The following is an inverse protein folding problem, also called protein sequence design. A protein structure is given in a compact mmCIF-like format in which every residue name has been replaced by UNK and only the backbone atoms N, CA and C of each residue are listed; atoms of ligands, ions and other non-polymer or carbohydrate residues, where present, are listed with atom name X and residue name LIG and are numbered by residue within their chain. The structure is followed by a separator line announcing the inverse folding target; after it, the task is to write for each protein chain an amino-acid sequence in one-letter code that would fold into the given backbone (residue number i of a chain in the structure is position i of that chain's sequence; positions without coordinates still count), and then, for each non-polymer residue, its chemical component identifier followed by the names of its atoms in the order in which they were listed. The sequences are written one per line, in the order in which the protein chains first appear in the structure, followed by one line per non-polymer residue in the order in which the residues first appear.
data_IF_745872369126
#
_entry.id   IF_745872369126
#
_cell.length_a   1.000
_cell.length_b   1.000
_cell.length_c   1.000
_cell.angle_alpha   90.00
_cell.angle_beta   90.00
_cell.angle_gamma   90.00
#
_symmetry.space_group_name_H-M   'P 1'
#
loop_
_entity.id
_entity.type
_entity.pdbx_description
1 polymer ?
#
# COMPACT_ATOMS: atom_id res chain seq x y z
N UNK A 1 3.65 -27.08 -1.48
CA UNK A 1 4.03 -26.24 -0.68
C UNK A 1 2.81 -25.35 -0.24
N UNK A 2 2.36 -24.44 -1.49
CA UNK A 2 1.68 -23.81 -1.72
C UNK A 2 0.29 -24.15 -1.58
N UNK A 3 -0.60 -24.72 -1.79
CA UNK A 3 -1.63 -25.63 -1.47
C UNK A 3 -1.42 -25.66 -0.34
N UNK A 4 -0.75 -26.15 0.89
CA UNK A 4 -0.62 -26.34 2.14
C UNK A 4 -0.98 -25.61 2.89
N UNK A 5 -0.11 -24.37 2.19
CA UNK A 5 -0.59 -23.10 3.14
C UNK A 5 -1.77 -22.54 2.70
N UNK A 6 -2.68 -22.60 1.82
CA UNK A 6 -3.74 -22.14 1.51
C UNK A 6 -4.91 -23.07 1.96
N UNK A 7 -4.69 -24.38 2.29
CA UNK A 7 -5.56 -25.47 3.02
C UNK A 7 -5.44 -24.64 4.26
N UNK A 8 -4.31 -24.03 5.29
CA UNK A 8 -4.04 -23.69 6.61
C UNK A 8 -4.85 -22.29 6.56
N UNK A 9 -4.68 -21.72 5.81
CA UNK A 9 -4.92 -20.44 6.11
C UNK A 9 -6.68 -20.54 5.54
N UNK A 10 -7.42 -20.66 5.09
CA UNK A 10 -8.28 -21.15 4.81
C UNK A 10 -9.16 -21.79 5.99
N UNK A 11 -8.22 -22.68 6.87
CA UNK A 11 -9.06 -23.21 8.20
C UNK A 11 -8.76 -22.33 9.16
N UNK A 12 -7.65 -21.21 9.23
CA UNK A 12 -7.63 -20.09 9.93
C UNK A 12 -8.86 -19.17 9.66
N UNK A 13 -9.20 -18.89 8.34
CA UNK A 13 -9.98 -17.16 8.24
C UNK A 13 -11.08 -18.16 8.91
N UNK A 14 -11.42 -18.91 8.90
CA UNK A 14 -13.11 -19.20 10.17
C UNK A 14 -12.95 -18.95 11.33
N UNK A 15 -11.96 -19.47 11.87
CA UNK A 15 -11.45 -19.02 13.14
C UNK A 15 -11.20 -17.48 13.33
N UNK A 16 -10.84 -16.99 12.56
CA UNK A 16 -10.78 -15.54 12.43
C UNK A 16 -11.99 -14.48 12.35
N UNK A 17 -13.01 -15.58 11.54
CA UNK A 17 -13.93 -14.65 11.54
C UNK A 17 -15.08 -14.63 12.32
N UNK A 18 -14.76 -15.49 13.59
CA UNK A 18 -15.67 -15.56 14.70
C UNK A 18 -15.39 -14.44 15.76
N UNK A 19 -14.04 -14.11 15.93
CA UNK A 19 -13.23 -13.30 17.00
C UNK A 19 -14.54 -12.22 16.60
N UNK A 20 -14.46 -12.11 18.24
CA UNK A 20 -14.69 -10.59 18.75
C UNK A 20 -13.73 -9.19 18.55
N UNK A 21 -14.27 -8.35 18.60
CA UNK A 21 -13.51 -6.94 18.31
C UNK A 21 -12.29 -7.08 19.45
N UNK A 22 -12.60 -7.53 20.75
CA UNK A 22 -11.94 -7.10 21.77
C UNK A 22 -10.27 -8.50 21.78
N UNK A 23 -11.36 -9.64 21.20
CA UNK A 23 -9.65 -10.38 21.27
C UNK A 23 -9.23 -10.32 19.81
N UNK A 24 -9.55 -9.74 18.80
CA UNK A 24 -8.59 -8.92 17.41
C UNK A 24 -7.83 -8.14 17.62
N UNK A 25 -8.50 -6.90 18.57
CA UNK A 25 -7.58 -5.91 19.33
C UNK A 25 -6.60 -6.25 20.72
N UNK A 26 -6.79 -7.55 21.35
CA UNK A 26 -5.59 -8.09 22.40
C UNK A 26 -4.60 -8.76 21.55
N UNK A 27 -5.02 -9.17 20.27
CA UNK A 27 -3.67 -9.90 19.05
C UNK A 27 -2.81 -9.35 18.69
N UNK A 28 -3.50 -7.69 18.11
CA UNK A 28 -2.94 -6.58 17.77
C UNK A 28 -1.97 -6.01 18.48
N UNK A 29 -2.43 -6.02 19.82
CA UNK A 29 -1.49 -5.34 21.25
C UNK A 29 -0.46 -6.50 21.55
N UNK A 30 -0.63 -7.67 21.32
CA UNK A 30 0.32 -8.98 21.57
C UNK A 30 1.78 -8.34 20.52
N UNK A 31 0.91 -8.29 18.93
CA UNK A 31 1.50 -8.17 17.84
C UNK A 31 2.64 -6.98 18.37
N UNK A 32 2.13 -6.27 18.73
CA UNK A 32 3.20 -4.57 18.74
C UNK A 32 4.15 -4.85 19.75
N UNK A 33 3.95 -5.57 21.17
CA UNK A 33 4.61 -5.71 22.36
C UNK A 33 5.74 -6.54 21.55
N UNK A 34 5.47 -7.90 21.02
CA UNK A 34 5.96 -8.51 20.93
C UNK A 34 6.97 -8.14 19.64
N UNK A 35 7.06 -6.72 18.79
CA UNK A 35 7.98 -6.56 17.76
C UNK A 35 8.63 -6.02 18.48
N UNK A 36 8.04 -4.90 19.71
CA UNK A 36 9.34 -4.46 20.30
C UNK A 36 10.60 -5.18 21.03
N UNK A 37 10.15 -6.30 21.43
CA UNK A 37 10.44 -7.32 22.96
C UNK A 37 11.61 -8.53 21.56
N UNK A 38 11.21 -8.28 20.18
CA UNK A 38 11.78 -9.02 19.13
C UNK A 38 12.67 -8.42 18.44
N UNK A 39 13.06 -6.59 18.80
CA UNK A 39 13.77 -6.01 18.08
C UNK A 39 14.85 -5.93 17.53
N UNK A 40 16.03 -6.27 18.20
CA UNK A 40 17.22 -6.70 18.20
C UNK A 40 17.28 -8.20 17.26
N UNK A 41 16.52 -9.17 16.69
CA UNK A 41 16.12 -10.29 16.28
C UNK A 41 15.90 -9.41 14.70
N UNK A 42 14.72 -8.66 14.65
CA UNK A 42 14.27 -7.93 13.50
C UNK A 42 15.50 -7.48 13.05
N UNK A 43 15.88 -6.33 13.51
CA UNK A 43 16.54 -5.52 13.25
C UNK A 43 18.19 -6.19 12.84
N UNK A 44 18.59 -7.11 13.07
CA UNK A 44 19.54 -8.36 12.73
C UNK A 44 19.40 -8.56 11.28
N UNK A 45 18.55 -9.57 11.01
CA UNK A 45 17.95 -10.13 10.20
C UNK A 45 17.68 -9.17 9.16
N UNK A 46 17.06 -7.50 9.27
CA UNK A 46 17.25 -6.50 8.31
C UNK A 46 18.73 -6.34 7.33
N UNK A 47 19.60 -5.85 8.75
CA UNK A 47 20.76 -5.44 8.25
C UNK A 47 21.65 -6.82 7.01
N UNK A 48 21.32 -8.16 7.69
CA UNK A 48 21.96 -8.69 6.41
C UNK A 48 20.97 -8.55 5.24
N UNK A 49 20.02 -8.34 4.62
CA UNK A 49 18.82 -8.08 3.80
C UNK A 49 19.86 -6.80 3.00
N UNK A 50 19.94 -5.65 3.89
CA UNK A 50 20.20 -4.43 3.20
C UNK A 50 22.09 -4.91 2.99
N UNK A 51 22.46 -5.22 3.28
CA UNK A 51 23.97 -5.63 2.95
C UNK A 51 24.18 -6.34 1.57
N UNK A 52 22.98 -7.77 1.60
CA UNK A 52 22.83 -8.33 0.29
C UNK A 52 22.29 -7.47 -0.65
N UNK A 53 21.56 -6.71 -0.30
CA UNK A 53 20.80 -5.37 -1.26
C UNK A 53 21.76 -4.44 -2.05
N UNK A 54 22.76 -3.95 -1.05
CA UNK A 54 23.47 -3.04 -1.78
C UNK A 54 24.57 -3.82 -2.45
N UNK A 55 25.29 -4.99 -2.62
CA UNK A 55 26.07 -6.06 -2.19
C UNK A 55 25.42 -6.21 -4.26
N UNK A 56 24.25 -6.72 -4.06
CA UNK A 56 23.14 -6.80 -5.50
C UNK A 56 22.85 -5.84 -5.95
N UNK A 57 23.83 -4.43 -5.97
CA UNK A 57 23.50 -2.94 -6.64
C UNK A 57 22.15 -2.51 -7.13
N UNK A 58 21.28 -2.44 -5.42
CA UNK A 58 20.40 -1.99 -5.26
C UNK A 58 20.70 -0.35 -5.30
N UNK A 59 19.73 0.42 -5.67
CA UNK A 59 19.82 2.08 -5.59
C UNK A 59 19.87 2.24 -4.41
N UNK A 60 20.39 3.44 -3.49
CA UNK A 60 19.90 4.11 -2.40
C UNK A 60 18.87 4.22 -2.24
N UNK A 61 18.04 4.80 -2.70
CA UNK A 61 16.86 4.85 -2.67
C UNK A 61 16.07 3.77 -2.24
N UNK A 62 16.40 2.61 -2.96
CA UNK A 62 15.63 1.46 -2.77
C UNK A 62 15.83 0.77 -1.54
N UNK A 63 17.33 0.89 -1.05
CA UNK A 63 17.73 0.85 -0.09
C UNK A 63 17.13 1.30 1.58
N UNK A 64 16.99 2.95 1.56
CA UNK A 64 16.21 3.13 2.13
C UNK A 64 15.07 2.90 2.71
N UNK A 65 14.46 2.48 1.68
CA UNK A 65 13.19 1.93 1.75
C UNK A 65 13.23 0.50 1.99
N UNK A 66 14.07 -0.51 2.50
CA UNK A 66 14.37 -1.61 2.81
C UNK A 66 14.81 -1.44 4.43
N UNK A 67 15.41 -0.36 4.61
CA UNK A 67 16.25 -0.26 6.14
C UNK A 67 15.51 -0.28 7.21
N UNK A 68 15.16 -1.05 8.15
CA UNK A 68 14.67 -0.89 9.24
C UNK A 68 15.55 -0.02 10.33
N UNK A 69 15.01 0.62 11.26
CA UNK A 69 15.98 1.77 12.35
C UNK A 69 15.04 1.27 13.68
N UNK A 70 15.61 1.37 14.93
CA UNK A 70 14.66 1.09 15.89
C UNK A 70 13.21 2.07 16.32
N UNK A 71 13.93 3.47 15.90
CA UNK A 71 12.91 4.28 15.57
C UNK A 71 11.55 4.22 14.86
N UNK A 72 12.08 3.58 13.09
CA UNK A 72 11.13 2.78 12.48
C UNK A 72 10.25 1.57 12.73
N UNK A 73 11.08 0.87 13.43
CA UNK A 73 10.46 -0.67 14.10
C UNK A 73 9.35 -0.56 15.27
N UNK A 74 9.81 0.89 16.10
CA UNK A 74 8.78 1.47 17.01
C UNK A 74 7.61 2.06 16.15
N UNK A 75 7.36 2.79 15.36
CA UNK A 75 6.88 3.36 14.91
C UNK A 75 5.72 2.42 13.88
N UNK A 76 6.27 1.60 13.67
CA UNK A 76 5.26 0.34 12.90
C UNK A 76 4.69 -0.28 14.30
N UNK A 77 5.23 -0.67 15.28
CA UNK A 77 4.57 -1.08 16.35
C UNK A 77 3.40 -0.14 17.29
N UNK A 78 3.84 0.95 16.76
CA UNK A 78 2.47 2.00 17.14
C UNK A 78 1.34 2.04 16.28
N UNK A 79 1.82 2.10 14.71
CA UNK A 79 1.11 1.95 13.57
C UNK A 79 -0.12 0.62 14.02
N UNK A 80 0.56 -0.25 14.88
CA UNK A 80 -0.18 -1.35 14.77
C UNK A 80 -1.53 -1.14 16.03
N UNK A 81 -1.17 -0.45 16.82
CA UNK A 81 -1.52 0.03 17.87
C UNK A 81 -2.67 0.98 17.98
N UNK A 82 -2.55 1.94 16.58
CA UNK A 82 -3.30 2.92 16.04
C UNK A 82 -4.66 1.82 15.17
N UNK A 83 -4.27 0.65 14.63
CA UNK A 83 -5.43 -0.01 14.23
C UNK A 83 -6.06 -0.21 14.91
N UNK A 84 -5.46 -0.91 16.36
CA UNK A 84 -6.55 -1.58 17.18
C UNK A 84 -7.76 -0.37 17.62
N UNK A 85 -7.47 1.08 17.30
CA UNK A 85 -8.63 1.90 17.54
C UNK A 85 -9.45 2.12 16.54
N UNK A 86 -9.28 1.51 15.35
CA UNK A 86 -10.18 1.47 14.44
C UNK A 86 -11.63 1.00 14.60
N UNK A 87 -12.60 0.66 14.17
CA UNK A 87 -14.07 0.59 14.66
C UNK A 87 -13.47 -0.62 13.58
N UNK A 88 -14.35 -1.94 13.98
CA UNK A 88 -14.40 -3.38 13.70
C UNK A 88 -15.87 -3.29 12.76
N UNK A 89 -15.34 -3.65 11.44
CA UNK A 89 -16.39 -3.67 10.38
C UNK A 89 -17.43 -4.58 10.35
N UNK A 90 -16.71 -5.95 11.09
CA UNK A 90 -17.23 -7.20 11.16
C UNK A 90 -18.14 -7.47 11.46
N UNK A 91 -19.24 -7.68 10.94
CA UNK A 91 -21.06 -7.86 11.70
C UNK A 91 -21.51 -6.69 11.69
N UNK A 92 -21.22 -6.18 10.94
CA UNK A 92 -21.68 -4.85 10.91
C UNK A 92 -23.49 -4.84 10.26
N UNK A 93 -24.40 -4.71 10.24
CA UNK A 93 -25.92 -4.64 9.51
C UNK A 93 -25.25 -3.68 8.81
N UNK A 94 -25.78 -3.52 7.09
CA UNK A 94 -25.77 -2.47 6.52
C UNK A 94 -26.90 -2.17 6.06
N UNK A 95 -28.08 -2.94 5.63
CA UNK A 95 -29.70 -2.64 5.70
C UNK A 95 -30.15 -3.81 6.11
N UNK A 96 -31.32 -4.11 6.01
CA UNK A 96 -32.19 -4.81 6.29
C UNK A 96 -33.63 -4.50 6.96
N UNK A 97 -34.60 -5.34 7.38
CA UNK A 97 -36.13 -4.96 7.42
C UNK A 97 -36.91 -6.22 8.03
N UNK A 98 -37.80 -5.89 8.53
CA UNK A 98 -38.88 -7.25 8.49
C UNK A 98 -40.12 -6.91 7.51
N UNK A 99 -40.00 -7.95 6.45
CA UNK A 99 -40.77 -8.13 5.49
C UNK A 99 -42.38 -8.10 5.96
N UNK A 100 -43.59 -7.84 4.89
CA UNK A 100 -44.68 -8.42 5.54
C UNK A 100 -45.06 -9.82 5.74
N UNK A 101 -44.33 -10.53 5.31
CA UNK A 101 -44.58 -12.08 5.65
C UNK A 101 -43.78 -12.36 7.19
N UNK A 102 -43.51 -11.65 7.83
CA UNK A 102 -42.65 -11.78 9.12
C UNK A 102 -41.21 -12.27 9.25
N UNK A 103 -40.74 -12.39 7.74
CA UNK A 103 -39.15 -12.60 7.78
C UNK A 103 -38.23 -11.43 8.04
N UNK A 104 -37.28 -11.76 8.71
CA UNK A 104 -36.52 -10.42 8.65
C UNK A 104 -34.98 -11.16 8.41
N UNK A 105 -34.85 -10.12 7.28
CA UNK A 105 -33.86 -9.65 5.85
C UNK A 105 -32.41 -8.85 6.64
N UNK A 106 -31.23 -9.47 6.79
CA UNK A 106 -30.28 -8.40 6.53
C UNK A 106 -29.23 -8.98 6.12
N UNK A 107 -28.42 -7.24 5.49
CA UNK A 107 -27.09 -7.54 4.77
C UNK A 107 -26.26 -6.96 5.77
N UNK A 108 -25.46 -8.20 5.92
CA UNK A 108 -23.74 -8.17 6.84
C UNK A 108 -22.61 -7.98 6.01
N UNK A 109 -21.89 -7.10 6.68
CA UNK A 109 -20.31 -7.34 6.78
C UNK A 109 -19.56 -8.29 7.43
N UNK A 110 -19.02 -9.46 6.42
CA UNK A 110 -17.94 -10.32 6.65
C UNK A 110 -16.65 -10.39 6.41
N UNK A 111 -15.62 -11.37 6.88
CA UNK A 111 -14.30 -11.29 6.13
C UNK A 111 -14.70 -11.41 4.90
N UNK A 112 -13.77 -11.27 3.85
CA UNK A 112 -13.41 -12.12 2.40
C UNK A 112 -12.56 -13.54 2.70
N UNK A 113 -12.19 -13.50 3.56
CA UNK A 113 -11.38 -15.19 4.39
C UNK A 113 -9.95 -14.98 4.28
N UNK A 114 -9.31 -15.00 3.05
CA UNK A 114 -7.91 -15.30 2.83
C UNK A 114 -7.59 -14.20 1.70
N UNK A 115 -6.53 -13.39 1.93
CA UNK A 115 -5.79 -12.62 1.56
C UNK A 115 -4.43 -12.59 0.99
N UNK A 116 -4.17 -12.42 -0.11
CA UNK A 116 -2.98 -12.96 -1.54
C UNK A 116 -2.61 -11.60 -1.29
N UNK A 117 -1.03 -10.86 -0.29
CA UNK A 117 -0.20 -9.89 -0.71
C UNK A 117 0.84 -10.39 -1.31
N UNK A 118 1.14 -9.16 -2.66
CA UNK A 118 2.21 -9.17 -3.53
C UNK A 118 2.87 -8.11 -3.10
N UNK A 119 3.82 -8.16 -2.74
CA UNK A 119 4.81 -6.91 -2.18
C UNK A 119 6.60 -6.60 -2.63
N UNK A 120 6.76 -5.30 -2.75
CA UNK A 120 8.22 -5.05 -3.05
C UNK A 120 9.30 -4.87 -1.77
N UNK A 121 10.47 -4.73 -1.89
CA UNK A 121 11.21 -4.36 -1.02
C UNK A 121 10.83 -2.98 0.44
N UNK A 122 9.90 -3.55 0.93
CA UNK A 122 9.41 -2.46 2.07
C UNK A 122 9.02 -4.07 3.23
N UNK A 123 9.91 -3.77 4.34
CA UNK A 123 9.03 -4.57 5.51
C UNK A 123 8.68 -4.06 6.25
N UNK A 124 8.02 -3.21 5.98
CA UNK A 124 6.77 -2.43 7.01
C UNK A 124 5.10 -2.92 6.36
N UNK A 125 5.58 -3.18 5.51
CA UNK A 125 4.29 -3.64 4.43
C UNK A 125 3.76 -5.16 5.36
N UNK A 126 4.66 -6.06 5.60
CA UNK A 126 4.52 -7.75 6.52
C UNK A 126 3.63 -7.05 7.60
N UNK A 127 4.20 -6.52 8.24
CA UNK A 127 2.80 -5.98 9.69
C UNK A 127 2.03 -5.26 9.53
N UNK A 128 1.79 -4.02 8.41
CA UNK A 128 1.06 -3.31 8.12
C UNK A 128 -0.41 -4.36 7.65
N UNK A 129 0.00 -5.30 6.57
CA UNK A 129 -0.99 -6.11 6.08
C UNK A 129 -1.69 -6.73 7.10
N UNK A 130 -0.87 -7.98 7.88
CA UNK A 130 -1.01 -8.42 9.17
C UNK A 130 -2.54 -7.86 9.88
N UNK A 131 -1.89 -6.74 10.54
CA UNK A 131 -2.70 -5.97 11.16
C UNK A 131 -4.22 -6.02 11.11
N UNK A 132 -3.76 -5.32 9.62
CA UNK A 132 -5.17 -4.88 8.55
C UNK A 132 -6.43 -6.26 8.87
N UNK A 133 -5.47 -7.20 7.74
CA UNK A 133 -6.21 -8.59 7.86
C UNK A 133 -6.68 -9.15 9.09
N UNK A 134 -5.97 -9.13 10.24
CA UNK A 134 -6.29 -9.50 11.23
C UNK A 134 -7.25 -8.66 11.78
N UNK A 135 -7.23 -7.46 12.07
CA UNK A 135 -8.36 -6.58 12.42
C UNK A 135 -9.60 -7.08 12.11
N UNK A 136 -9.48 -7.26 10.57
CA UNK A 136 -11.45 -7.33 9.47
C UNK A 136 -11.17 -8.65 9.64
N UNK A 137 -10.66 -9.72 10.12
CA UNK A 137 -11.11 -11.08 9.92
C UNK A 137 -10.78 -12.01 9.40
N UNK A 138 -9.57 -12.01 8.26
CA UNK A 138 -9.37 -12.64 7.45
C UNK A 138 -7.83 -13.14 7.64
N UNK A 139 -7.42 -13.89 7.25
CA UNK A 139 -5.98 -14.81 7.15
C UNK A 139 -5.47 -14.28 6.07
N UNK A 140 -4.15 -14.37 5.89
CA UNK A 140 -3.34 -13.61 5.49
C UNK A 140 -2.33 -14.45 4.62
N UNK A 141 -1.56 -14.78 3.65
CA UNK A 141 -0.16 -15.44 2.96
C UNK A 141 0.47 -14.13 2.08
N UNK A 142 1.30 -14.27 2.80
CA UNK A 142 2.24 -13.02 2.33
C UNK A 142 3.65 -13.32 1.74
N UNK A 143 3.71 -12.47 0.36
CA UNK A 143 4.76 -13.00 -0.53
C UNK A 143 5.98 -11.48 -0.84
N UNK A 144 6.66 -11.85 -0.09
CA UNK A 144 7.47 -10.30 -0.26
C UNK A 144 8.76 -10.18 -1.43
N UNK A 145 9.26 -8.97 -1.65
CA UNK A 145 10.64 -9.29 -2.31
C UNK A 145 11.99 -10.33 -1.91
N UNK A 146 12.61 -10.88 -2.90
CA UNK A 146 14.01 -11.29 -2.63
C UNK A 146 14.67 -10.72 -1.52
N UNK A 147 14.91 -9.22 -1.89
CA UNK A 147 15.42 -8.32 -0.84
C UNK A 147 15.04 -8.23 0.43
N UNK A 148 14.02 -8.90 0.86
CA UNK A 148 13.42 -8.95 1.89
C UNK A 148 13.16 -10.04 2.73
N UNK A 149 13.83 -10.78 2.39
CA UNK A 149 13.28 -12.41 2.83
C UNK A 149 13.52 -12.65 4.22
N UNK A 150 14.84 -12.01 5.07
CA UNK A 150 15.44 -12.42 6.68
C UNK A 150 14.61 -11.93 6.78
N UNK A 151 14.03 -10.75 6.75
CA UNK A 151 13.29 -9.45 7.43
C UNK A 151 12.02 -10.09 7.65
N UNK A 152 11.34 -10.17 6.28
CA UNK A 152 10.16 -10.74 6.42
C UNK A 152 9.71 -12.16 7.43
N UNK A 153 10.52 -13.31 7.09
CA UNK A 153 10.72 -14.67 7.99
C UNK A 153 11.11 -14.00 9.38
N UNK A 154 11.44 -13.21 10.03
CA UNK A 154 11.80 -12.62 11.27
C UNK A 154 10.70 -12.29 11.88
N UNK A 155 10.00 -10.94 11.25
CA UNK A 155 8.60 -10.25 11.46
C UNK A 155 7.72 -11.26 11.74
N UNK A 156 7.52 -12.24 10.77
CA UNK A 156 6.40 -13.26 10.48
C UNK A 156 6.38 -14.51 11.68
N UNK A 157 7.50 -14.57 12.16
CA UNK A 157 7.49 -15.29 12.72
C UNK A 157 7.53 -14.53 14.40
N UNK A 158 7.30 -13.15 14.61
CA UNK A 158 7.11 -12.93 16.12
C UNK A 158 5.55 -12.30 15.79
N UNK A 159 4.87 -12.58 14.65
CA UNK A 159 3.38 -12.25 14.40
C UNK A 159 2.66 -13.47 15.27
N UNK A 160 3.44 -14.60 14.47
CA UNK A 160 3.09 -16.67 14.76
C UNK A 160 3.38 -16.47 16.28
N UNK A 161 4.52 -16.08 17.19
CA UNK A 161 4.31 -16.02 18.20
C UNK A 161 3.23 -15.44 18.92
N UNK A 162 3.11 -13.99 18.44
CA UNK A 162 1.74 -13.60 19.42
C UNK A 162 0.63 -14.00 19.03
N UNK A 163 0.06 -14.64 18.14
CA UNK A 163 -0.80 -15.31 17.61
C UNK A 163 -1.20 -16.68 18.10
N UNK A 164 -0.04 -17.56 18.60
CA UNK A 164 -0.05 -18.71 19.13
C UNK A 164 -0.25 -18.76 20.50
N UNK A 165 0.60 -17.20 21.55
CA UNK A 165 -0.22 -16.43 22.70
C UNK A 165 -1.48 -16.19 22.92
N UNK A 166 -2.14 -15.73 22.24
CA UNK A 166 -3.14 -15.33 22.15
C UNK A 166 -4.27 -16.65 21.62
N UNK A 167 -4.07 -17.66 22.01
CA UNK A 167 -4.37 -19.11 21.33
C UNK A 167 -5.03 -19.19 19.83
N UNK A 168 -4.85 -18.48 18.86
CA UNK A 168 -4.82 -18.15 17.64
C UNK A 168 -3.90 -19.35 16.64
N UNK A 169 -4.77 -19.75 15.75
CA UNK A 169 -3.48 -20.29 14.58
C UNK A 169 -2.09 -19.83 13.92
N UNK A 170 -1.03 -20.38 13.73
CA UNK A 170 0.05 -19.38 13.71
C UNK A 170 -0.06 -19.10 11.86
N UNK A 171 -1.48 -20.06 10.97
CA UNK A 171 -1.69 -19.75 9.86
C UNK A 171 -2.55 -18.81 9.37
N UNK A 172 -2.90 -18.52 10.88
CA UNK A 172 -3.69 -16.96 10.42
C UNK A 172 -2.60 -15.62 9.37
N UNK A 173 -1.30 -15.77 9.99
CA UNK A 173 -0.63 -14.64 8.88
C UNK A 173 0.80 -16.38 8.62
N UNK A 174 0.65 -16.31 7.49
CA UNK A 174 1.76 -17.03 6.54
C UNK A 174 2.62 -16.00 5.08
N UNK A 175 3.88 -16.59 5.34
CA UNK A 175 4.89 -15.60 4.17
C UNK A 175 5.50 -17.21 3.35
N UNK A 176 5.61 -16.65 1.85
CA UNK A 176 6.18 -17.45 1.36
C UNK A 176 7.57 -17.25 1.13
N UNK A 177 8.77 -18.18 1.66
CA UNK A 177 9.90 -17.93 2.43
C UNK A 177 11.01 -17.69 1.47
N UNK A 178 10.33 -18.48 0.56
CA UNK A 178 11.08 -19.00 -0.94
C UNK A 178 11.22 -17.53 -2.12
N UNK A 179 12.41 -17.22 -2.39
CA UNK A 179 12.21 -16.08 -3.16
C UNK A 179 12.51 -16.31 -4.80
N UNK A 180 11.96 -17.62 -5.40
CA UNK A 180 11.68 -18.20 -6.72
C UNK A 180 10.15 -17.20 -7.13
N UNK A 181 10.48 -16.53 -8.13
CA UNK A 181 8.96 -15.78 -9.16
C UNK A 181 8.32 -17.23 -9.35
N UNK A 182 8.52 -18.23 -10.07
CA UNK A 182 7.81 -18.93 -10.27
C UNK A 182 6.63 -19.48 -9.07
N UNK A 183 6.72 -19.40 -7.93
CA UNK A 183 6.09 -19.44 -6.94
C UNK A 183 4.83 -18.25 -6.88
N UNK A 184 5.01 -16.89 -7.53
CA UNK A 184 3.76 -15.87 -7.61
C UNK A 184 2.77 -16.10 -8.21
N UNK A 185 3.25 -16.96 -9.56
CA UNK A 185 2.56 -17.41 -10.59
C UNK A 185 1.81 -18.16 -10.46
N UNK A 186 2.03 -19.81 -8.96
CA UNK A 186 0.97 -20.54 -8.80
C UNK A 186 0.00 -19.60 -7.66
N UNK A 187 0.91 -18.77 -6.97
CA UNK A 187 -0.07 -18.05 -5.84
C UNK A 187 -1.54 -17.53 -6.83
N UNK A 188 -0.81 -16.78 -7.80
CA UNK A 188 -2.37 -16.20 -8.69
C UNK A 188 -3.10 -16.68 -9.32
N UNK A 189 -3.01 -18.39 -8.93
CA UNK A 189 -3.76 -19.17 -9.34
C UNK A 189 -4.34 -20.13 -8.23
N UNK A 190 -4.43 -19.76 -7.09
CA UNK A 190 -5.32 -20.17 -6.17
C UNK A 190 -6.31 -19.71 -5.41
N UNK A 191 -7.18 -19.34 -6.55
CA UNK A 191 -8.42 -18.75 -5.82
C UNK A 191 -9.31 -20.07 -5.13
N UNK A 192 -9.15 -21.34 -5.20
CA UNK A 192 -9.45 -22.57 -4.34
C UNK A 192 -9.52 -22.03 -2.82
N UNK A 193 -8.18 -21.47 -2.73
CA UNK A 193 -7.92 -20.92 -0.98
C UNK A 193 -7.94 -19.44 -1.09
N UNK A 194 -7.44 -18.79 -1.86
CA UNK A 194 -7.05 -17.16 -1.41
C UNK A 194 -8.48 -16.42 -2.08
N UNK A 195 -8.96 -15.66 -1.78
CA UNK A 195 -10.22 -14.89 -1.81
C UNK A 195 -9.78 -13.08 -2.41
N UNK A 196 -9.02 -12.95 -2.22
CA UNK A 196 -8.79 -11.55 -2.82
C UNK A 196 -6.76 -11.75 -2.86
N UNK A 197 -6.80 -10.52 -3.94
CA UNK A 197 -5.11 -10.21 -3.83
C UNK A 197 -4.95 -9.52 -4.14
N UNK A 198 -3.87 -8.89 -3.58
CA UNK A 198 -3.58 -7.25 -3.46
C UNK A 198 -2.03 -7.03 -3.46
N UNK A 199 -1.71 -6.40 -4.69
CA UNK A 199 -0.30 -6.02 -5.19
C UNK A 199 0.09 -4.85 -5.18
N UNK A 200 1.39 -4.85 -3.90
CA UNK A 200 1.83 -3.90 -3.49
C UNK A 200 3.09 -3.29 -4.68
N UNK A 201 3.70 -2.89 -5.19
CA UNK A 201 4.63 -2.76 -6.22
C UNK A 201 4.59 -1.69 -7.32
N UNK A 202 5.39 -1.91 -7.87
CA UNK A 202 5.42 -1.28 -9.61
C UNK A 202 4.04 -1.83 -10.62
N UNK A 203 4.31 -0.77 -11.55
CA UNK A 203 2.85 -0.79 -12.21
C UNK A 203 3.05 -2.41 -13.09
N UNK A 204 4.21 -2.93 -12.90
CA UNK A 204 4.52 -3.60 -13.22
C UNK A 204 4.25 -5.32 -13.26
N UNK A 205 4.36 -5.39 -11.54
CA UNK A 205 3.50 -6.03 -10.64
C UNK A 205 1.87 -6.05 -10.67
N UNK A 206 1.17 -4.83 -11.06
CA UNK A 206 -0.15 -5.02 -10.90
C UNK A 206 -0.44 -5.37 -12.29
N UNK A 207 -0.01 -5.10 -13.49
CA UNK A 207 -0.07 -5.66 -14.82
C UNK A 207 -0.16 -6.79 -14.82
N UNK A 208 0.71 -7.78 -13.84
CA UNK A 208 0.94 -9.28 -14.13
C UNK A 208 -0.14 -9.71 -13.38
N UNK A 209 -0.58 -9.22 -11.82
CA UNK A 209 -1.43 -9.69 -11.54
C UNK A 209 -3.02 -9.56 -11.69
N UNK A 210 -3.65 -8.21 -12.36
CA UNK A 210 -4.35 -7.83 -13.86
C UNK A 210 -4.63 -9.34 -14.32
N UNK A 211 -3.48 -9.79 -15.23
CA UNK A 211 -3.44 -10.00 -16.32
C UNK A 211 -3.53 -11.62 -16.04
N UNK A 212 -2.61 -12.19 -15.24
CA UNK A 212 -2.85 -13.96 -15.25
C UNK A 212 -3.27 -14.20 -13.91
N UNK A 213 -3.87 -13.39 -13.11
CA UNK A 213 -4.62 -13.70 -11.69
C UNK A 213 -6.15 -14.49 -12.06
N UNK A 214 -5.96 -15.74 -11.35
CA UNK A 214 -7.78 -16.36 -11.19
C UNK A 214 -8.19 -16.03 -10.14
N UNK A 215 -7.39 -15.03 -9.22
CA UNK A 215 -8.23 -14.35 -7.82
C UNK A 215 -8.70 -13.43 -7.98
N UNK A 216 -9.67 -12.33 -7.65
CA UNK A 216 -10.05 -11.14 -7.66
C UNK A 216 -8.74 -10.45 -7.25
N UNK A 217 -8.42 -8.91 -7.89
CA UNK A 217 -7.30 -8.36 -7.67
C UNK A 217 -7.92 -6.63 -7.33
N UNK A 218 -7.67 -6.39 -6.22
CA UNK A 218 -7.57 -4.97 -5.67
C UNK A 218 -6.00 -4.43 -6.10
N UNK A 219 -5.67 -3.65 -6.81
CA UNK A 219 -5.08 -3.32 -7.91
C UNK A 219 -4.72 -1.41 -7.68
N UNK A 220 -4.10 -0.55 -7.04
CA UNK A 220 -4.20 1.24 -7.50
C UNK A 220 -4.31 1.36 -8.63
N UNK A 221 -4.59 2.71 -8.75
CA UNK A 221 -4.80 2.75 -10.33
C UNK A 221 -2.96 3.33 -10.87
N UNK A 222 -2.60 4.10 -11.95
CA UNK A 222 -1.60 4.57 -12.15
C UNK A 222 -1.87 5.94 -12.21
N UNK A 223 -0.83 6.56 -11.18
CA UNK A 223 -1.05 7.61 -10.54
C UNK A 223 -0.93 9.06 -11.21
N UNK A 224 -1.92 9.56 -12.24
CA UNK A 224 -1.23 10.19 -13.59
C UNK A 224 -2.65 11.60 -12.87
N UNK A 225 -2.07 12.44 -11.64
CA UNK A 225 -3.11 13.15 -11.05
C UNK A 225 -3.12 14.58 -11.67
N UNK A 226 -4.45 15.07 -11.84
CA UNK A 226 -4.50 16.00 -12.44
C UNK A 226 -4.62 17.26 -11.31
N UNK A 227 -4.44 18.62 -12.03
CA UNK A 227 -5.31 20.28 -10.78
C UNK A 227 -5.62 20.77 -12.14
N UNK A 228 -6.98 21.28 -12.08
CA UNK A 228 -7.30 22.13 -12.59
C UNK A 228 -7.60 23.26 -11.83
N UNK A 229 -7.30 24.69 -12.28
CA UNK A 229 -7.21 25.88 -12.04
C UNK A 229 -8.26 26.68 -12.81
N UNK A 230 -9.22 26.63 -12.36
CA UNK A 230 -10.46 27.82 -13.04
C UNK A 230 -10.13 28.89 -12.90
N UNK A 231 -10.89 29.39 -13.86
CA UNK A 231 -10.95 31.49 -14.06
C UNK A 231 -10.98 32.19 -12.59
N UNK A 232 -12.23 31.62 -11.63
CA UNK A 232 -12.00 31.92 -10.55
C UNK A 232 -11.41 31.67 -9.64
N UNK A 233 -10.22 31.47 -9.71
CA UNK A 233 -9.47 30.81 -8.67
C UNK A 233 -8.35 32.00 -7.84
N UNK A 234 -8.53 31.77 -6.92
CA UNK A 234 -7.33 32.61 -6.32
C UNK A 234 -6.10 32.22 -6.16
N UNK A 235 -5.12 33.04 -6.99
CA UNK A 235 -3.78 32.59 -7.45
C UNK A 235 -2.77 32.29 -5.94
N UNK A 236 -2.43 32.90 -4.50
CA UNK A 236 -1.57 32.57 -4.18
C UNK A 236 -2.31 31.16 -2.83
N UNK A 237 -3.50 31.25 -2.87
CA UNK A 237 -3.84 30.11 -2.34
C UNK A 237 -3.50 28.51 -3.23
N UNK A 238 -4.03 28.69 -4.67
CA UNK A 238 -3.78 27.63 -5.70
C UNK A 238 -2.77 27.34 -5.55
N UNK A 239 -1.63 28.29 -5.30
CA UNK A 239 0.19 27.69 -5.22
C UNK A 239 0.44 27.22 -4.57
N UNK A 240 -0.05 27.63 -3.24
CA UNK A 240 0.28 26.48 -1.96
C UNK A 240 0.26 25.15 -2.38
N UNK A 241 -1.26 25.22 -2.72
CA UNK A 241 -2.16 23.51 -2.79
C UNK A 241 -1.13 22.87 -4.26
N UNK A 242 -0.65 23.55 -5.05
CA UNK A 242 0.06 22.95 -6.45
C UNK A 242 1.51 22.46 -5.70
N UNK A 243 2.05 23.62 -5.01
CA UNK A 243 3.67 23.16 -4.44
C UNK A 243 3.90 21.76 -3.53
N UNK A 244 2.58 21.59 -2.41
CA UNK A 244 2.56 20.53 -1.46
C UNK A 244 2.09 19.27 -2.38
N UNK A 245 0.93 19.60 -3.54
CA UNK A 245 0.93 18.33 -4.29
C UNK A 245 1.99 17.55 -5.19
N UNK A 246 2.55 18.55 -5.50
CA UNK A 246 4.09 18.00 -6.39
C UNK A 246 5.30 17.83 -5.48
N UNK A 247 5.71 18.62 -4.63
CA UNK A 247 7.19 18.79 -3.61
C UNK A 247 6.98 18.01 -2.67
N UNK A 248 6.12 17.77 -2.02
CA UNK A 248 5.91 16.88 -0.69
C UNK A 248 6.31 15.46 -0.56
N UNK A 249 6.08 14.58 -1.65
CA UNK A 249 6.79 13.22 -2.28
C UNK A 249 6.38 13.21 -3.68
N UNK A 250 7.47 13.27 -4.02
CA UNK A 250 7.17 13.14 -5.57
C UNK A 250 7.79 12.15 -6.41
N UNK A 251 7.34 10.30 -5.74
CA UNK A 251 7.67 8.89 -5.67
C UNK A 251 6.48 8.60 -5.48
N UNK A 252 4.85 9.66 -4.78
CA UNK A 252 4.34 8.48 -4.77
C UNK A 252 3.52 8.82 -5.68
N UNK A 253 2.19 7.65 -5.40
CA UNK A 253 0.90 7.49 -7.02
C UNK A 253 0.00 8.83 -6.70
N UNK A 254 0.20 9.62 -5.83
CA UNK A 254 -1.04 11.23 -5.87
C UNK A 254 -0.34 11.94 -5.87
N UNK A 255 0.94 12.67 -6.45
CA UNK A 255 1.66 13.33 -6.41
C UNK A 255 1.01 14.09 -7.78
N UNK A 256 0.93 15.20 -7.92
CA UNK A 256 -0.06 15.83 -9.20
C UNK A 256 1.17 15.73 -10.19
N UNK A 257 0.67 15.52 -11.62
CA UNK A 257 1.59 15.44 -12.48
C UNK A 257 1.19 15.80 -13.90
N UNK A 258 -0.04 16.64 -14.01
CA UNK A 258 -0.32 17.58 -15.21
C UNK A 258 -1.35 18.69 -14.08
N UNK A 259 -0.83 19.68 -14.39
CA UNK A 259 -1.64 20.88 -14.19
C UNK A 259 -2.81 21.69 -15.66
N UNK A 260 -4.05 21.87 -15.17
CA UNK A 260 -4.68 22.47 -16.44
C UNK A 260 -4.83 23.82 -15.95
N UNK A 261 -4.86 24.81 -16.80
CA UNK A 261 -5.18 26.10 -16.52
C UNK A 261 -5.99 26.88 -17.72
N UNK A 262 -7.33 27.33 -16.84
CA UNK A 262 -8.13 27.99 -17.68
C UNK A 262 -7.72 28.99 -18.11
N UNK A 263 -8.19 29.41 -19.38
CA UNK A 263 -6.99 30.35 -20.90
C UNK A 263 -7.26 32.17 -19.85
N UNK A 264 -8.88 32.52 -19.49
CA UNK A 264 -9.05 33.17 -18.95
C UNK A 264 -8.07 33.84 -17.10
N UNK A 265 -7.32 33.20 -16.44
CA UNK A 265 -6.92 33.16 -15.80
C UNK A 265 -5.01 32.71 -16.28
N UNK A 266 -5.04 32.29 -17.03
CA UNK A 266 -3.14 32.36 -17.42
C UNK A 266 -2.24 33.04 -17.80
N UNK A 267 -2.69 34.48 -18.15
CA UNK A 267 -1.95 35.36 -18.13
C UNK A 267 -1.20 36.04 -16.67
N UNK A 268 -1.99 35.76 -15.76
CA UNK A 268 -2.11 36.59 -14.62
C UNK A 268 -1.54 35.18 -13.80
N UNK A 269 -1.82 33.92 -13.85
CA UNK A 269 -0.89 32.90 -13.16
C UNK A 269 -0.02 32.36 -13.87
N UNK A 270 0.03 32.22 -14.88
CA UNK A 270 1.60 31.39 -15.36
C UNK A 270 3.00 32.39 -14.89
N UNK A 271 2.91 33.10 -15.13
CA UNK A 271 4.15 33.78 -14.48
C UNK A 271 4.29 33.81 -12.94
N UNK A 272 3.21 33.91 -12.08
CA UNK A 272 3.24 33.26 -10.83
C UNK A 272 3.56 32.03 -10.74
N UNK A 273 2.86 30.90 -11.40
CA UNK A 273 3.44 29.80 -11.38
C UNK A 273 4.81 29.70 -11.75
N UNK A 274 5.40 29.99 -12.76
CA UNK A 274 6.55 30.00 -13.32
C UNK A 274 8.00 30.61 -11.98
N UNK A 275 7.34 31.44 -11.31
CA UNK A 275 8.50 31.83 -10.52
C UNK A 275 8.59 30.70 -9.70
N UNK A 276 7.30 30.36 -8.90
CA UNK A 276 7.38 29.41 -7.74
C UNK A 276 8.01 27.89 -8.13
N UNK A 277 7.65 27.45 -9.28
CA UNK A 277 8.08 26.31 -9.59
C UNK A 277 9.63 26.56 -9.84
N UNK A 278 10.01 27.70 -10.67
CA UNK A 278 11.87 27.21 -10.09
C UNK A 278 12.70 27.57 -8.80
N UNK A 279 11.32 28.20 -7.95
CA UNK A 279 12.13 28.01 -6.72
C UNK A 279 12.25 26.98 -5.86
N UNK A 280 11.42 26.20 -6.18
CA UNK A 280 10.88 24.73 -6.13
C UNK A 280 11.50 23.57 -6.91
N UNK A 281 12.64 23.94 -7.81
CA UNK A 281 13.32 22.95 -8.48
C UNK A 281 12.49 22.54 -9.50
N UNK A 282 11.04 22.95 -10.08
CA UNK A 282 10.18 21.57 -10.54
C UNK A 282 10.39 22.34 -12.24
N UNK A 283 11.06 20.92 -12.93
CA UNK A 283 10.70 21.29 -14.35
C UNK A 283 9.51 21.49 -14.59
N UNK A 284 8.60 22.27 -15.32
CA UNK A 284 7.65 22.55 -15.95
C UNK A 284 7.67 21.93 -17.82
N UNK A 285 6.65 21.04 -18.22
CA UNK A 285 6.73 20.35 -19.66
C UNK A 285 5.82 21.45 -20.08
N UNK A 286 5.34 21.80 -21.36
CA UNK A 286 4.65 22.35 -21.94
C UNK A 286 4.14 22.25 -23.07
N UNK A 287 3.35 21.90 -23.93
CA UNK A 287 2.74 22.56 -25.38
C UNK A 287 3.28 24.19 -25.97
N UNK A 288 2.71 24.22 -27.24
CA UNK A 288 3.10 25.55 -27.51
C UNK A 288 2.31 26.38 -27.03
N UNK A 289 1.25 26.00 -26.78
CA UNK A 289 0.18 27.23 -25.77
C UNK A 289 0.40 27.99 -24.95
N UNK A 290 1.69 26.69 -24.23
CA UNK A 290 2.41 27.41 -22.73
C UNK A 290 3.66 27.67 -22.90
N UNK A 291 3.81 27.51 -24.09
CA UNK A 291 5.41 28.06 -24.51
C UNK A 291 5.31 29.49 -24.58
N UNK A 292 3.90 29.53 -25.34
CA UNK A 292 3.72 31.30 -25.53
C UNK A 292 3.59 31.95 -24.18
N UNK A 293 2.80 31.30 -23.87
CA UNK A 293 1.69 32.13 -22.83
C UNK A 293 2.46 32.01 -21.00
N UNK A 294 3.86 30.90 -21.43
CA UNK A 294 4.38 31.06 -19.79
C UNK A 294 5.97 31.69 -19.66
N UNK A 295 5.74 33.09 -19.19
CA UNK A 295 6.99 34.03 -19.60
C UNK A 295 7.67 34.05 -17.63
N UNK A 296 8.87 33.47 -17.09
CA UNK A 296 9.39 33.35 -16.03
C UNK A 296 10.60 32.33 -16.11
N UNK A 297 11.19 32.23 -14.32
CA UNK A 297 12.46 31.50 -14.38
C UNK A 297 12.32 30.13 -14.38
N UNK A 298 11.32 29.28 -14.87
CA UNK A 298 10.87 27.98 -14.31
C UNK A 298 11.59 27.39 -15.48
N UNK A 299 12.53 26.53 -15.60
CA UNK A 299 13.26 25.50 -16.30
C UNK A 299 11.90 24.83 -17.52
N UNK A 300 11.24 25.61 -18.67
CA UNK A 300 10.22 24.89 -19.46
C UNK A 300 11.02 23.92 -20.42
N UNK A 301 10.28 22.80 -20.69
CA UNK A 301 10.78 21.92 -21.95
C UNK A 301 9.29 21.37 -22.95
N UNK A 302 9.86 21.94 -24.19
CA UNK A 302 8.73 21.38 -25.02
C UNK A 302 8.51 20.11 -24.75
N UNK A 303 6.83 20.21 -24.94
CA UNK A 303 6.45 18.19 -24.89
C UNK A 303 6.91 18.29 -25.89
N UNK A 304 7.00 16.50 -26.61
CA UNK A 304 7.30 16.07 -27.85
C UNK A 304 6.03 15.46 -27.92
N UNK A 305 5.71 15.69 -29.64
CA UNK A 305 4.27 15.31 -30.17
C UNK A 305 3.63 13.63 -29.97
N UNK A 306 4.62 13.04 -29.49
CA UNK A 306 4.63 11.15 -29.02
C UNK A 306 4.47 11.38 -27.22
N UNK A 307 4.70 12.97 -26.88
CA UNK A 307 4.24 12.73 -24.98
C UNK A 307 3.09 13.06 -24.66
N UNK A 308 2.09 13.62 -25.99
CA UNK A 308 0.58 14.17 -25.89
C UNK A 308 -0.14 12.91 -26.30
N UNK A 309 -0.40 12.27 -25.66
CA UNK A 309 -2.25 11.32 -25.35
C UNK A 309 -3.22 12.05 -25.63
N UNK A 310 -3.47 12.78 -27.15
CA UNK A 310 -4.37 13.68 -27.33
C UNK A 310 -6.03 12.57 -27.43
N UNK A 311 -5.79 11.21 -27.45
CA UNK A 311 -6.94 10.60 -27.45
C UNK A 311 -8.45 11.16 -26.87
#
# INVERSE_FOLDING_TARGET
MLEQMGIAAKAASYKLALLSSCEKNRVLEKIADELEAQMESILSANVQDVEQARANGLSEAMLDRLALTPARLKAIADDVRQVCNLADPVGQVIDGGLLDSGLRLERRRVPLGVVGVIYEARPNVTVDVASLCLKTGNAVILRGGKETHRTNAATVRVIQKALKACGLPEAAVQAIDNPDRSLVNEMLRMDKYIDMLIPRGGAGLHKLCREQSTIPVITGGIGVCHIFVDSSADIAPALKIIVNAKTQRPSTCNTVETLLVHQDIAERFLPALSKQMAESGVTLHGDETVIQALHGPAKLVPLKPEELDNE
#
